data_IF_214746374526
#
_entry.id   IF_214746374526
#
_cell.length_a   1.000
_cell.length_b   1.000
_cell.length_c   1.000
_cell.angle_alpha   90.00
_cell.angle_beta   90.00
_cell.angle_gamma   90.00
#
_symmetry.space_group_name_H-M   'P 1'
#
loop_
_entity.id
_entity.type
_entity.pdbx_description
1 polymer ?
#
# COMPACT_ATOMS: atom_id res chain seq x y z
N UNK A 1 15.05 -10.04 8.23
CA UNK A 1 14.47 -9.99 6.23
C UNK A 1 14.78 -8.54 5.80
N UNK A 2 14.46 -8.43 4.68
CA UNK A 2 15.01 -6.69 4.18
C UNK A 2 14.11 -6.84 2.80
N UNK A 3 13.85 -5.71 2.22
CA UNK A 3 12.99 -5.33 1.29
C UNK A 3 14.56 -5.19 0.13
N UNK A 4 14.37 -5.65 -0.78
CA UNK A 4 15.16 -5.33 -2.20
C UNK A 4 14.81 -4.10 -2.28
N UNK A 5 16.09 -3.37 -3.29
CA UNK A 5 16.49 -2.02 -3.49
C UNK A 5 15.28 -1.61 -4.39
N UNK A 6 14.48 -2.46 -4.99
CA UNK A 6 13.50 -2.44 -6.28
C UNK A 6 12.73 -3.35 -6.15
N UNK A 7 11.54 -3.51 -6.85
CA UNK A 7 10.65 -4.40 -6.76
C UNK A 7 9.19 -3.68 -7.29
N UNK A 8 8.13 -4.39 -6.69
CA UNK A 8 6.76 -4.20 -6.70
C UNK A 8 5.70 -4.03 -5.69
N UNK A 9 5.04 -3.05 -5.40
CA UNK A 9 4.09 -3.01 -4.39
C UNK A 9 3.00 -3.20 -5.06
N UNK A 10 2.24 -3.79 -4.49
CA UNK A 10 0.62 -4.07 -4.53
C UNK A 10 -0.25 -3.97 -3.56
N UNK A 11 -1.34 -2.83 -3.91
CA UNK A 11 -2.17 -2.48 -2.73
C UNK A 11 -4.02 -3.03 -2.63
N UNK A 12 -3.91 -3.13 -1.46
CA UNK A 12 -5.37 -3.64 -1.45
C UNK A 12 -6.35 -3.09 -0.57
N UNK A 13 -7.24 -3.01 -0.26
CA UNK A 13 -8.54 -2.34 0.01
C UNK A 13 -9.96 -2.91 0.14
N UNK A 14 -9.97 -3.41 1.77
CA UNK A 14 -10.95 -4.02 2.20
C UNK A 14 -10.78 -5.72 1.23
N UNK A 15 -9.63 -5.94 1.16
CA UNK A 15 -9.18 -7.51 0.49
C UNK A 15 -9.25 -7.20 -1.50
N UNK A 16 -9.64 -5.80 -1.64
CA UNK A 16 -10.02 -5.67 -3.29
C UNK A 16 -8.88 -4.88 -4.12
N UNK A 17 -8.56 -5.33 -5.18
CA UNK A 17 -7.04 -5.09 -5.97
C UNK A 17 -7.44 -4.70 -7.36
N UNK A 18 -7.00 -3.28 -7.71
CA UNK A 18 -7.43 -3.53 -8.96
C UNK A 18 -6.19 -3.63 -10.21
N UNK A 19 -5.84 -4.25 -11.15
CA UNK A 19 -4.99 -3.90 -11.77
C UNK A 19 -3.83 -3.39 -11.72
N UNK A 20 -4.59 -1.95 -11.35
CA UNK A 20 -3.44 -0.91 -11.89
C UNK A 20 -3.31 -0.51 -10.21
N UNK A 21 -3.78 -1.00 -9.44
CA UNK A 21 -3.48 -0.65 -7.79
C UNK A 21 -2.01 -1.67 -7.40
N UNK A 22 -1.13 -1.03 -8.09
CA UNK A 22 0.30 -2.10 -8.49
C UNK A 22 0.92 -0.19 -8.88
N UNK A 23 2.69 -0.52 -8.30
CA UNK A 23 3.44 0.29 -8.68
C UNK A 23 4.50 -0.37 -8.46
N UNK A 24 5.69 0.17 -9.43
CA UNK A 24 7.04 -0.40 -9.12
C UNK A 24 8.02 0.74 -8.32
N UNK A 25 8.98 0.13 -7.17
CA UNK A 25 9.73 1.17 -6.70
C UNK A 25 11.13 0.80 -7.08
N UNK A 26 11.92 2.25 -6.50
CA UNK A 26 13.62 2.01 -6.45
C UNK A 26 14.05 2.80 -5.51
N UNK A 27 14.45 2.69 -4.36
CA UNK A 27 15.01 2.63 -3.36
C UNK A 27 16.25 3.46 -2.99
N UNK A 28 17.27 3.16 -4.45
CA UNK A 28 18.65 3.71 -4.82
C UNK A 28 18.34 5.12 -5.90
N UNK A 29 16.94 5.05 -6.28
CA UNK A 29 16.60 6.40 -7.14
C UNK A 29 15.74 7.08 -6.91
N UNK A 30 14.84 6.87 -6.08
CA UNK A 30 13.80 7.56 -5.51
C UNK A 30 13.78 7.87 -4.21
N UNK A 31 13.33 9.16 -3.99
CA UNK A 31 13.05 9.73 -2.82
C UNK A 31 11.92 9.59 -1.77
N UNK A 32 12.04 9.43 -0.70
CA UNK A 32 10.92 9.16 0.37
C UNK A 32 9.22 9.68 -0.04
N UNK A 33 9.45 11.28 -0.84
CA UNK A 33 8.87 11.66 -1.33
C UNK A 33 7.80 11.34 -2.47
N UNK A 34 8.93 10.75 -3.43
CA UNK A 34 8.69 10.36 -4.98
C UNK A 34 7.88 9.09 -4.54
N UNK A 35 8.28 8.45 -3.36
CA UNK A 35 7.51 6.64 -3.07
C UNK A 35 6.10 6.82 -3.05
N UNK A 36 6.38 8.27 -1.70
CA UNK A 36 4.90 8.65 -0.84
C UNK A 36 4.17 8.97 -2.46
N UNK A 37 4.31 9.58 -3.08
CA UNK A 37 3.74 10.56 -3.99
C UNK A 37 2.99 9.07 -5.03
N UNK A 38 3.85 8.17 -5.60
CA UNK A 38 3.39 6.75 -6.01
C UNK A 38 2.27 6.45 -5.21
N UNK A 39 2.67 5.87 -4.27
CA UNK A 39 1.27 5.47 -3.34
C UNK A 39 -0.07 6.34 -3.32
N UNK A 40 0.19 7.96 -2.92
CA UNK A 40 -0.99 8.69 -3.14
C UNK A 40 -2.00 8.65 -4.42
N UNK A 41 -0.87 8.27 -5.63
CA UNK A 41 -1.80 8.48 -7.10
C UNK A 41 -2.27 7.00 -7.05
N UNK A 42 -1.75 5.57 -6.48
CA UNK A 42 -2.86 4.64 -6.37
C UNK A 42 -3.74 4.55 -5.64
N UNK A 43 -3.41 4.85 -4.76
CA UNK A 43 -4.71 5.34 -3.30
C UNK A 43 -5.90 6.30 -4.01
N UNK A 44 -5.60 7.14 -4.57
CA UNK A 44 -6.20 8.08 -5.28
C UNK A 44 -7.38 7.70 -6.76
N UNK A 45 -6.20 6.61 -7.74
CA UNK A 45 -7.23 5.80 -8.69
C UNK A 45 -8.49 4.85 -8.02
N UNK A 46 -7.64 4.26 -6.50
CA UNK A 46 -8.82 3.51 -6.32
C UNK A 46 -9.95 4.11 -5.49
N UNK A 47 -9.85 5.12 -5.32
CA UNK A 47 -11.19 5.76 -4.50
C UNK A 47 -11.70 6.84 -5.48
N UNK A 48 -11.52 6.77 -6.32
CA UNK A 48 -11.88 7.49 -7.47
C UNK A 48 -12.86 6.55 -8.35
N UNK A 49 -12.41 5.74 -8.40
CA UNK A 49 -13.06 4.11 -9.10
C UNK A 49 -14.20 3.80 -8.09
N UNK A 50 -13.61 4.05 -6.61
CA UNK A 50 -14.46 3.07 -5.69
C UNK A 50 -15.61 4.58 -4.91
N UNK A 51 -15.73 5.85 -5.95
CA UNK A 51 -16.85 6.95 -5.07
C UNK A 51 -17.56 6.57 -6.31
N UNK A 52 -17.55 5.85 -7.28
CA UNK A 52 -18.76 5.32 -8.54
C UNK A 52 -19.89 4.79 -8.02
N UNK A 53 -19.45 4.08 -6.93
CA UNK A 53 -20.62 3.13 -6.00
C UNK A 53 -21.58 3.46 -4.83
N UNK A 54 -22.54 3.54 -5.50
CA UNK A 54 -23.52 3.98 -4.89
C UNK A 54 -23.76 3.61 -3.08
N UNK A 55 -23.85 2.62 -2.77
CA UNK A 55 -23.16 1.29 -1.00
C UNK A 55 -21.84 1.62 -1.27
N UNK A 56 -21.02 2.15 -1.04
CA UNK A 56 -19.51 2.48 -0.07
C UNK A 56 -19.44 1.82 1.11
N UNK A 57 -19.14 0.88 1.57
CA UNK A 57 -18.67 0.14 2.59
C UNK A 57 -17.28 1.38 3.16
N UNK A 58 -17.28 1.83 4.82
CA UNK A 58 -16.01 2.18 5.03
C UNK A 58 -14.58 1.28 4.46
N UNK A 59 -13.56 2.03 4.00
CA UNK A 59 -12.07 0.81 4.28
C UNK A 59 -11.91 0.45 5.89
N UNK A 60 -12.31 -0.49 5.79
CA UNK A 60 -11.25 -1.08 7.29
C UNK A 60 -10.29 -1.67 6.78
N UNK A 61 -9.71 -2.35 5.83
CA UNK A 61 -8.60 -3.08 5.61
C UNK A 61 -7.32 -2.35 4.72
N UNK A 62 -6.73 -1.58 4.63
CA UNK A 62 -5.47 -1.15 4.17
C UNK A 62 -4.43 -2.45 4.51
N UNK A 63 -4.03 -2.63 2.81
CA UNK A 63 -2.72 -3.76 2.82
C UNK A 63 -2.10 -3.18 1.60
N UNK A 64 -0.91 -2.87 2.01
CA UNK A 64 0.55 -2.50 1.16
C UNK A 64 1.70 -3.37 1.19
N UNK A 65 1.90 -4.08 0.29
CA UNK A 65 2.35 -5.70 -0.08
C UNK A 65 3.49 -5.61 -0.87
N UNK A 66 4.82 -6.52 -0.39
CA UNK A 66 5.77 -6.35 -1.77
C UNK A 66 6.08 -8.45 -1.33
N UNK A 67 6.48 -9.09 -2.46
CA UNK A 67 7.16 -10.32 -2.45
C UNK A 67 8.83 -9.87 -2.49
N UNK A 68 9.26 -8.70 -3.13
CA UNK A 68 10.19 -8.64 -3.31
C UNK A 68 11.18 -7.67 -2.12
N UNK A 69 10.87 -9.55 -1.01
CA UNK A 69 11.90 -9.59 0.22
C UNK A 69 12.69 -10.25 -0.28
N UNK A 70 14.56 -10.05 0.60
CA UNK A 70 15.26 -11.02 0.81
C UNK A 70 15.96 -11.52 2.54
N UNK A 71 16.01 -13.16 2.54
CA UNK A 71 15.89 -12.85 3.95
C UNK A 71 17.80 -13.06 3.83
N UNK A 72 18.10 -12.38 4.76
CA UNK A 72 19.47 -12.07 5.19
C UNK A 72 20.36 -13.03 6.07
N UNK A 73 19.18 -14.17 6.54
CA UNK A 73 19.88 -15.15 7.56
C UNK A 73 18.59 -16.45 6.99
N UNK A 74 18.18 -17.14 6.32
CA UNK A 74 18.64 -18.87 6.55
C UNK A 74 16.45 -18.85 6.91
N UNK A 75 16.04 -17.84 6.60
CA UNK A 75 14.44 -17.85 6.76
C UNK A 75 13.83 -19.15 5.89
N UNK A 76 13.20 -20.54 6.53
CA UNK A 76 12.19 -21.35 6.35
C UNK A 76 10.69 -20.89 6.09
N UNK A 77 10.65 -19.55 5.91
CA UNK A 77 9.57 -18.70 5.03
C UNK A 77 9.54 -18.92 3.41
N UNK A 78 8.37 -19.77 3.07
CA UNK A 78 8.16 -20.01 1.46
C UNK A 78 8.08 -18.36 1.13
N UNK A 79 8.86 -17.88 0.58
CA UNK A 79 9.27 -16.47 0.34
C UNK A 79 8.45 -16.44 -0.68
N UNK A 80 7.71 -17.45 -1.99
CA UNK A 80 6.95 -17.50 -2.69
C UNK A 80 5.66 -16.81 -3.21
N UNK A 81 5.13 -17.23 -1.43
CA UNK A 81 3.75 -17.16 -1.00
C UNK A 81 3.80 -15.90 0.04
N UNK A 82 4.94 -15.78 0.48
CA UNK A 82 4.63 -14.18 2.18
C UNK A 82 4.61 -12.82 1.33
N UNK A 83 3.25 -12.51 1.18
CA UNK A 83 2.77 -11.09 1.35
C UNK A 83 3.73 -10.55 2.69
N UNK A 84 4.71 -9.80 1.99
CA UNK A 84 4.92 -9.32 3.61
C UNK A 84 4.44 -7.28 3.45
N UNK A 85 4.20 -6.89 4.44
CA UNK A 85 3.70 -5.52 4.71
C UNK A 85 4.81 -4.85 4.03
N UNK A 86 4.47 -3.20 3.44
CA UNK A 86 5.56 -2.70 3.13
C UNK A 86 5.60 -0.90 4.22
N UNK A 87 4.18 -1.14 4.83
CA UNK A 87 4.09 0.12 5.79
C UNK A 87 4.44 -0.61 7.04
N UNK A 88 5.35 0.38 7.45
CA UNK A 88 5.88 -0.02 8.47
C UNK A 88 7.79 0.09 8.16
N UNK A 89 7.74 -0.22 6.92
CA UNK A 89 8.82 -0.89 5.75
C UNK A 89 9.67 0.39 5.10
N UNK A 90 8.89 0.73 4.10
CA UNK A 90 9.27 1.53 2.99
C UNK A 90 8.04 3.23 3.51
N UNK A 91 7.05 2.79 4.07
CA UNK A 91 6.20 3.66 4.29
C UNK A 91 5.95 3.86 5.62
N UNK A 92 6.19 5.14 6.58
CA UNK A 92 5.39 5.23 7.99
C UNK A 92 4.17 5.41 8.31
N UNK A 93 3.44 4.27 8.73
CA UNK A 93 1.88 4.03 9.67
C UNK A 93 1.60 4.80 9.12
N UNK A 94 1.72 6.46 10.45
CA UNK A 94 1.08 7.12 10.49
C UNK A 94 1.01 8.07 9.32
N UNK A 95 1.68 8.21 8.14
CA UNK A 95 1.61 9.06 7.05
C UNK A 95 0.55 8.13 6.21
N UNK A 96 0.88 6.63 6.34
CA UNK A 96 -0.01 6.06 5.28
C UNK A 96 -1.24 6.40 5.97
N UNK A 97 -1.85 6.13 6.99
CA UNK A 97 -3.27 6.70 7.69
C UNK A 97 -3.57 8.32 7.24
N UNK A 98 -3.07 9.05 7.47
CA UNK A 98 -3.27 10.23 7.21
C UNK A 98 -3.19 10.35 6.01
N UNK A 99 -2.86 9.73 5.06
CA UNK A 99 -2.55 10.00 3.60
C UNK A 99 -4.24 9.51 3.49
N UNK A 100 -4.74 8.79 3.79
CA UNK A 100 -6.26 7.64 3.38
C UNK A 100 -7.05 8.40 4.25
N UNK A 101 -6.91 9.22 5.00
CA UNK A 101 -8.08 10.08 5.59
C UNK A 101 -8.09 11.13 4.78
N UNK A 102 -6.93 11.79 4.54
CA UNK A 102 -7.27 13.19 3.99
C UNK A 102 -7.83 12.39 1.92
N UNK A 103 -7.76 11.73 1.66
CA UNK A 103 -7.87 11.58 0.26
C UNK A 103 -9.35 10.86 0.23
N UNK A 104 -9.73 10.15 0.86
CA UNK A 104 -10.91 9.14 1.92
C UNK A 104 -12.27 10.40 1.85
N UNK A 105 -11.29 11.49 2.74
CA UNK A 105 -12.34 12.40 2.58
C UNK A 105 -12.47 13.50 1.64
N UNK A 106 -11.72 13.68 0.81
CA UNK A 106 -12.48 14.52 -0.91
C UNK A 106 -13.23 13.18 -1.62
N UNK A 107 -12.96 11.99 -1.59
CA UNK A 107 -14.37 11.03 -2.42
C UNK A 107 -14.98 10.63 -1.73
N UNK A 108 -15.20 11.24 -0.37
CA UNK A 108 -16.76 11.11 0.29
C UNK A 108 -16.75 9.01 0.68
N UNK A 109 -15.35 8.93 1.22
CA UNK A 109 -14.99 7.47 1.17
C UNK A 109 -14.93 7.84 3.12
N UNK A 110 -15.44 6.78 3.61
CA UNK A 110 -15.13 6.69 5.36
C UNK A 110 -13.64 5.59 5.53
N UNK A 111 -13.11 5.93 6.54
CA UNK A 111 -11.70 5.77 6.85
C UNK A 111 -11.62 5.16 7.97
N UNK A 112 -11.53 3.39 8.33
CA UNK A 112 -11.77 3.10 9.90
C UNK A 112 -10.18 2.26 10.01
N UNK A 113 -9.61 2.51 8.90
CA UNK A 113 -8.24 1.73 9.07
C UNK A 113 -7.47 1.93 10.71
N UNK A 114 -6.85 0.97 11.12
CA UNK A 114 -5.90 0.37 12.17
C UNK A 114 -4.90 -0.25 11.69
N UNK A 115 -3.61 0.59 11.73
CA UNK A 115 -2.50 0.05 11.52
C UNK A 115 -2.11 -0.53 12.81
N UNK A 116 -1.86 -1.83 13.54
CA UNK A 116 -0.96 -1.98 14.46
C UNK A 116 0.33 -1.81 14.69
#
# INVERSE_FOLDING_TARGET
>A
MKIRSNGVIKLAFNGKSRNTSLYTYNLQKETQEQLLQKLREKIVDFFSFYSEFNNKTPIKNFEAYSADFMCTNGCKLDMMSTKVSVVGVVYPGPVVKAMLQEEGKKFGIDIEVNFN
#
